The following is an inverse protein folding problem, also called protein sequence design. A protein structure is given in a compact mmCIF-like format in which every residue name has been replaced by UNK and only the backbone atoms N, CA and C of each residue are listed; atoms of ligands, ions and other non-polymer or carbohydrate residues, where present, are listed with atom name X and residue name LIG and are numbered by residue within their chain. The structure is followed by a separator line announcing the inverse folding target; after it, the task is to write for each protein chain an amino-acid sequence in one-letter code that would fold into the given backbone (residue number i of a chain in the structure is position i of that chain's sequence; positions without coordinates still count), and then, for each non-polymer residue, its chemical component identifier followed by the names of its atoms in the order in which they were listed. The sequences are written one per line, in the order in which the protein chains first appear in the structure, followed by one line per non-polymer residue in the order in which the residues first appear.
data_IF_150752779653
#
_entry.id   IF_150752779653
#
_cell.length_a   1.000
_cell.length_b   1.000
_cell.length_c   1.000
_cell.angle_alpha   90.00
_cell.angle_beta   90.00
_cell.angle_gamma   90.00
#
_symmetry.space_group_name_H-M   'P 1'
#
loop_
_entity.id
_entity.type
_entity.pdbx_description
1 polymer ?
#
# COMPACT_ATOMS: atom_id res chain seq x y z
N UNK A 1 15.61 -6.79 1.14
CA UNK A 1 14.22 -7.25 1.00
C UNK A 1 13.57 -7.71 0.25
N UNK A 2 12.41 -8.84 0.27
CA UNK A 2 11.32 -9.75 -1.39
C UNK A 2 10.24 -9.25 -0.75
N UNK A 3 9.76 -8.81 -1.63
CA UNK A 3 8.12 -8.43 -1.60
C UNK A 3 7.68 -9.19 -3.13
N UNK A 4 6.28 -9.40 -2.73
CA UNK A 4 5.73 -10.50 -3.97
C UNK A 4 5.64 -9.43 -5.19
N UNK A 5 5.09 -9.61 -6.13
CA UNK A 5 4.43 -9.40 -7.35
C UNK A 5 3.57 -8.51 -6.96
N UNK A 6 2.69 -8.81 -6.31
CA UNK A 6 1.16 -8.08 -6.08
C UNK A 6 1.57 -6.38 -4.91
N UNK A 7 2.52 -6.97 -3.74
CA UNK A 7 3.13 -6.17 -3.14
C UNK A 7 3.80 -4.96 -3.77
N UNK A 8 4.66 -5.28 -4.85
CA UNK A 8 5.48 -4.55 -5.69
C UNK A 8 4.60 -3.35 -6.39
N UNK A 9 3.78 -4.31 -7.40
CA UNK A 9 2.20 -2.97 -7.91
C UNK A 9 1.57 -2.03 -7.04
N UNK A 10 1.31 -2.80 -5.43
CA UNK A 10 0.57 -1.38 -5.48
C UNK A 10 1.36 -0.37 -4.66
N UNK A 11 2.99 -0.76 -4.23
CA UNK A 11 3.96 -0.11 -4.06
C UNK A 11 4.54 1.23 -4.99
N UNK A 12 4.30 0.54 -6.57
CA UNK A 12 4.24 1.29 -7.27
C UNK A 12 3.37 2.17 -7.63
N UNK A 13 2.44 2.23 -7.59
CA UNK A 13 1.57 2.76 -7.58
C UNK A 13 0.99 3.84 -6.68
N UNK A 14 0.87 3.79 -5.06
CA UNK A 14 1.39 4.84 -4.58
C UNK A 14 2.57 5.84 -4.20
N UNK A 15 3.74 4.91 -5.31
CA UNK A 15 4.88 5.64 -5.09
C UNK A 15 4.35 7.01 -6.31
N UNK A 16 3.70 6.53 -7.04
CA UNK A 16 3.43 7.62 -8.25
C UNK A 16 1.63 8.63 -7.69
N UNK A 17 1.63 8.28 -6.32
CA UNK A 17 0.62 9.41 -5.81
C UNK A 17 -0.89 8.75 -5.55
N UNK A 18 -0.63 7.17 -5.17
CA UNK A 18 -1.70 6.70 -4.91
C UNK A 18 -2.53 6.43 -3.77
N UNK A 19 -3.18 6.25 -3.35
CA UNK A 19 -3.58 5.96 -1.53
C UNK A 19 -4.53 4.58 -1.41
N UNK A 20 -4.38 3.98 -0.46
CA UNK A 20 -5.21 3.10 0.31
C UNK A 20 -6.22 3.63 1.43
N UNK A 21 -7.61 3.91 0.95
CA UNK A 21 -8.78 4.22 1.80
C UNK A 21 -9.16 2.85 2.34
N UNK A 22 -9.33 3.03 4.06
CA UNK A 22 -9.95 2.04 4.60
C UNK A 22 -11.01 1.68 5.15
N UNK A 23 -12.08 0.93 5.91
CA UNK A 23 -12.94 1.07 6.70
C UNK A 23 -12.44 0.09 8.11
N UNK A 24 -13.10 0.70 9.58
CA UNK A 24 -12.91 -0.40 10.11
C UNK A 24 -14.23 -0.47 10.41
N UNK A 25 -14.45 -1.71 11.43
CA UNK A 25 -15.43 -2.20 12.05
C UNK A 25 -15.74 -1.39 13.28
N UNK A 26 -16.66 -2.11 13.98
CA UNK A 26 -17.13 -1.51 15.55
C UNK A 26 -16.38 -1.64 16.67
N UNK A 27 -15.13 -2.29 16.15
CA UNK A 27 -14.02 -2.84 17.13
C UNK A 27 -12.71 -2.27 16.96
N UNK A 28 -12.78 -1.77 15.91
CA UNK A 28 -11.39 -0.70 15.11
C UNK A 28 -10.51 -1.13 14.56
N UNK A 29 -11.10 -2.58 13.92
CA UNK A 29 -10.21 -3.52 13.13
C UNK A 29 -10.23 -2.84 11.56
N UNK A 30 -8.98 -3.09 11.02
CA UNK A 30 -9.35 -2.53 9.42
C UNK A 30 -10.05 -4.33 8.68
N UNK A 31 -11.62 -4.08 8.05
CA UNK A 31 -11.81 -4.60 7.57
C UNK A 31 -11.98 -4.73 5.87
N UNK A 32 -11.79 -3.57 5.70
CA UNK A 32 -11.96 -3.49 4.11
C UNK A 32 -10.48 -2.46 3.77
N UNK A 33 -10.19 -2.34 2.32
CA UNK A 33 -9.44 -1.49 1.96
C UNK A 33 -9.38 -1.48 0.04
N UNK A 34 -9.94 0.12 -0.12
CA UNK A 34 -9.43 0.05 -1.61
C UNK A 34 -8.26 1.36 -1.93
N UNK A 35 -7.57 0.63 -2.67
CA UNK A 35 -6.04 1.32 -3.09
C UNK A 35 -6.83 1.68 -4.69
N UNK A 36 -6.09 2.72 -5.11
CA UNK A 36 -6.56 4.13 -6.02
C UNK A 36 -5.21 4.59 -6.05
N UNK A 37 -5.13 4.74 -7.72
CA UNK A 37 -4.03 5.04 -7.82
C UNK A 37 -4.28 6.71 -8.12
N UNK A 38 -3.07 7.51 -8.51
CA UNK A 38 -3.46 9.09 -8.51
C UNK A 38 -4.49 9.36 -8.94
N UNK A 39 -4.83 9.10 -10.13
CA UNK A 39 -6.46 9.19 -11.06
C UNK A 39 -7.50 8.61 -9.96
N UNK A 40 -7.23 7.98 -9.50
CA UNK A 40 -8.79 7.61 -8.66
C UNK A 40 -9.04 6.10 -9.13
N UNK A 41 -8.54 5.34 -9.84
CA UNK A 41 -8.95 3.57 -10.59
C UNK A 41 -8.38 2.93 -9.56
N UNK A 42 -9.23 2.04 -9.25
CA UNK A 42 -9.14 1.22 -8.71
C UNK A 42 -8.25 0.06 -8.82
N UNK A 43 -7.34 -0.67 -7.91
CA UNK A 43 -6.14 -1.35 -8.11
C UNK A 43 -6.77 -2.77 -7.48
N UNK A 44 -7.19 -3.68 -8.45
CA UNK A 44 -7.59 -5.09 -7.62
C UNK A 44 -6.30 -5.87 -7.37
N UNK A 45 -5.40 -5.56 -7.24
CA UNK A 45 -3.91 -6.07 -6.91
C UNK A 45 -3.93 -6.07 -5.12
N UNK A 46 -4.77 -4.99 -5.03
CA UNK A 46 -3.73 -4.88 -3.25
C UNK A 46 -5.52 -5.63 -3.10
N UNK A 47 -5.06 -6.84 -2.24
CA UNK A 47 -6.22 -7.36 -1.67
C UNK A 47 -6.07 -7.05 0.36
N UNK A 48 -6.76 -7.33 0.53
CA UNK A 48 -6.56 -7.13 2.08
C UNK A 48 -4.82 -7.79 2.96
N UNK A 49 -4.99 -8.89 2.29
CA UNK A 49 -3.52 -9.80 2.65
C UNK A 49 -2.59 -8.88 2.36
N UNK A 50 -2.09 -8.19 1.06
CA UNK A 50 -1.46 -7.79 0.72
C UNK A 50 -1.26 -5.91 1.61
N UNK A 51 -2.24 -6.15 1.77
CA UNK A 51 -2.06 -4.65 2.63
C UNK A 51 -1.53 -4.48 3.90
N UNK A 52 -1.92 -5.93 4.91
CA UNK A 52 -1.38 -6.35 6.00
C UNK A 52 -0.01 -6.46 5.91
N UNK A 53 0.60 -7.02 4.95
CA UNK A 53 1.86 -7.46 4.92
C UNK A 53 2.49 -6.10 4.47
N UNK A 54 2.15 -5.32 3.90
CA UNK A 54 2.76 -3.70 3.97
C UNK A 54 2.41 -2.74 5.01
N UNK A 55 1.92 -3.13 5.84
CA UNK A 55 1.64 -2.06 7.10
C UNK A 55 2.24 -2.69 7.66
N UNK A 56 2.79 -4.25 8.02
CA UNK A 56 3.21 -4.76 9.18
C UNK A 56 4.81 -4.25 8.93
N UNK A 57 5.40 -4.35 7.33
CA UNK A 57 6.46 -3.85 7.40
C UNK A 57 6.82 -2.32 7.27
N UNK A 58 6.19 -1.66 7.58
CA UNK A 58 6.01 -0.17 7.11
C UNK A 58 6.05 0.32 6.23
N UNK A 59 6.25 -0.48 5.29
CA UNK A 59 6.09 0.05 3.83
C UNK A 59 4.86 1.50 3.51
N UNK A 60 3.84 1.15 4.58
CA UNK A 60 3.05 2.27 4.07
C UNK A 60 2.43 2.74 5.61
N UNK A 61 2.01 3.76 5.95
CA UNK A 61 1.45 4.53 6.70
C UNK A 61 0.20 5.63 6.56
N UNK A 62 -0.95 5.70 8.22
CA UNK A 62 -1.62 6.30 7.75
C UNK A 62 -1.22 7.78 8.94
N UNK A 63 -1.71 9.06 8.41
CA UNK A 63 -1.35 9.82 9.39
C UNK A 63 -2.99 10.35 9.79
N UNK A 64 -3.24 10.49 10.81
CA UNK A 64 -4.22 11.18 11.36
C UNK A 64 -5.58 10.58 10.93
N UNK A 65 -5.67 9.30 10.45
CA UNK A 65 -6.68 8.33 10.29
C UNK A 65 -6.98 8.60 8.52
N UNK A 66 -6.40 9.37 7.99
CA UNK A 66 -6.58 9.48 6.78
C UNK A 66 -5.80 7.96 5.70
N UNK A 67 -6.16 8.16 4.88
CA UNK A 67 -5.60 6.96 3.53
C UNK A 67 -4.16 6.79 3.88
N UNK A 68 -3.69 5.59 3.75
CA UNK A 68 -2.30 4.91 3.94
C UNK A 68 -1.60 5.28 2.38
N UNK A 69 -0.64 5.61 2.70
CA UNK A 69 0.25 6.24 1.53
C UNK A 69 1.62 5.27 1.90
N UNK A 70 2.45 5.69 0.72
CA UNK A 70 3.67 4.90 0.97
C UNK A 70 4.61 5.79 1.64
N UNK A 71 5.60 4.77 2.74
CA UNK A 71 6.87 5.62 3.62
C UNK A 71 7.94 5.74 2.47
N UNK A 72 9.01 6.24 3.33
CA UNK A 72 10.13 6.50 2.81
C UNK A 72 10.90 4.63 2.33
N UNK A 73 10.55 3.82 3.55
CA UNK A 73 10.76 2.60 3.64
C UNK A 73 10.45 2.10 1.84
N UNK A 74 8.55 2.28 2.17
CA UNK A 74 7.99 1.83 0.98
C UNK A 74 8.65 2.60 -0.56
N UNK A 75 9.49 3.77 -0.39
CA UNK A 75 10.19 4.38 -1.60
C UNK A 75 11.02 3.20 -2.01
N UNK A 76 11.93 3.13 -0.91
CA UNK A 76 13.19 2.65 -0.96
C UNK A 76 12.95 0.62 -1.67
N UNK A 77 11.72 0.39 -0.69
CA UNK A 77 11.81 -1.11 -1.86
C UNK A 77 11.34 -0.97 -3.26
N UNK A 78 10.52 -0.24 -3.31
CA UNK A 78 10.01 0.16 -5.08
C UNK A 78 11.57 0.35 -6.07
N UNK A 79 12.07 0.92 -5.18
CA UNK A 79 13.66 1.32 -6.11
C UNK A 79 14.52 0.24 -6.51
N UNK A 80 14.33 -0.24 -4.93
CA UNK A 80 15.57 -1.59 -4.94
C UNK A 80 14.89 -2.84 -6.23
N UNK A 81 13.69 -3.19 -6.25
CA UNK A 81 12.56 -4.10 -7.13
C UNK A 81 13.60 -3.07 -8.47
N UNK A 82 13.30 -1.99 -9.09
CA UNK A 82 13.07 -1.22 -10.22
C UNK A 82 14.77 -1.52 -10.25
N UNK A 83 15.95 -1.10 -9.71
CA UNK A 83 16.89 -1.60 -10.32
C UNK A 83 17.76 -3.45 -9.68
N UNK A 84 16.96 -3.76 -9.55
CA UNK A 84 17.78 -5.83 -9.88
C UNK A 84 16.88 -6.15 -11.17
N UNK A 85 16.22 -5.22 -12.01
CA UNK A 85 15.84 -6.17 -12.97
C UNK A 85 16.93 -7.05 -14.13
#
# INVERSE_FOLDING_TARGET
MNISKYEQRTLHALAQGGAIHHRKNDVGHIVEIDCVNRDGWRLDDCTLSVFQRLRRRRLISSQNGGPYRITREGLAAVRAQLDNR
#
